data_IF_829412120891
#
_entry.id   IF_829412120891
#
_cell.length_a   1.000
_cell.length_b   1.000
_cell.length_c   1.000
_cell.angle_alpha   90.00
_cell.angle_beta   90.00
_cell.angle_gamma   90.00
#
_symmetry.space_group_name_H-M   'P 1'
#
loop_
_entity.id
_entity.type
_entity.pdbx_description
1 polymer ?
#
# COMPACT_ATOMS: atom_id res chain seq x y z
N UNK A 1 3.28 19.62 18.10
CA UNK A 1 4.09 19.18 16.74
C UNK A 1 4.96 17.89 16.62
N UNK A 2 4.42 17.13 17.76
CA UNK A 2 5.41 15.96 17.23
C UNK A 2 5.33 14.68 16.20
N UNK A 3 4.52 14.91 15.22
CA UNK A 3 3.84 13.32 14.62
C UNK A 3 4.96 14.37 13.23
N UNK A 4 5.08 15.36 12.59
CA UNK A 4 5.80 15.60 11.56
C UNK A 4 7.90 15.12 12.29
N UNK A 5 8.26 14.81 13.21
CA UNK A 5 9.31 13.51 12.75
C UNK A 5 9.19 12.30 12.49
N UNK A 6 8.05 11.74 13.32
CA UNK A 6 7.98 10.41 13.42
C UNK A 6 7.71 10.10 11.59
N UNK A 7 6.63 11.10 11.06
CA UNK A 7 5.98 11.00 10.03
C UNK A 7 7.27 10.69 8.68
N UNK A 8 8.01 12.31 9.39
CA UNK A 8 9.32 12.07 8.06
C UNK A 8 10.17 10.70 8.08
N UNK A 9 10.41 9.97 9.17
CA UNK A 9 11.15 9.27 9.52
C UNK A 9 10.55 7.93 9.25
N UNK A 10 9.21 7.84 8.80
CA UNK A 10 8.48 6.65 8.37
C UNK A 10 8.79 6.48 6.93
N UNK A 11 8.53 8.15 6.51
CA UNK A 11 8.71 8.04 4.95
C UNK A 11 9.99 7.91 4.26
N UNK A 12 11.25 8.10 5.14
CA UNK A 12 12.61 7.99 5.26
C UNK A 12 12.35 6.39 4.95
N UNK A 13 12.49 5.77 6.08
CA UNK A 13 12.50 4.23 6.33
C UNK A 13 11.50 3.04 5.29
N UNK A 14 10.67 3.85 4.32
CA UNK A 14 9.73 2.78 3.20
C UNK A 14 10.76 3.80 2.07
N UNK A 15 11.21 4.77 2.01
CA UNK A 15 12.32 5.22 0.81
C UNK A 15 13.57 4.30 0.94
N UNK A 16 14.02 3.63 2.25
CA UNK A 16 15.42 3.09 2.02
C UNK A 16 14.95 1.51 1.43
N UNK A 17 13.81 1.18 2.52
CA UNK A 17 13.11 -0.36 2.22
C UNK A 17 13.16 -0.11 0.28
N UNK A 18 12.44 0.39 -0.12
CA UNK A 18 12.30 0.44 -1.82
C UNK A 18 13.44 0.55 -2.39
N UNK A 19 14.23 2.01 -1.98
CA UNK A 19 15.75 1.86 -3.03
C UNK A 19 16.61 0.52 -2.52
N UNK A 20 16.43 0.06 -1.46
CA UNK A 20 17.31 -1.50 -1.31
C UNK A 20 16.57 -2.72 -2.27
N UNK A 21 14.91 -2.69 -2.21
CA UNK A 21 14.36 -3.66 -3.34
C UNK A 21 15.31 -3.47 -4.52
N UNK A 22 15.33 -1.41 -5.11
CA UNK A 22 15.50 -1.44 -6.05
C UNK A 22 17.00 -1.45 -6.46
N UNK A 23 17.48 -1.96 -5.42
CA UNK A 23 19.41 -2.03 -5.50
C UNK A 23 19.66 -3.35 -5.61
N UNK A 24 18.77 -4.46 -5.17
CA UNK A 24 19.49 -6.01 -5.14
C UNK A 24 18.60 -6.35 -6.49
N UNK A 25 17.45 -5.41 -7.62
CA UNK A 25 16.90 -6.11 -8.97
C UNK A 25 15.39 -7.03 -8.93
N UNK A 26 15.25 -6.55 -7.13
CA UNK A 26 13.72 -7.36 -7.15
C UNK A 26 12.58 -6.97 -7.63
N UNK A 27 11.67 -7.87 -7.87
CA UNK A 27 10.63 -7.28 -8.05
C UNK A 27 10.15 -6.38 -7.12
N UNK A 28 9.75 -4.80 -7.17
CA UNK A 28 8.53 -4.18 -6.34
C UNK A 28 7.21 -4.56 -6.26
N UNK A 29 7.35 -5.28 -4.92
CA UNK A 29 5.65 -5.57 -4.71
C UNK A 29 5.48 -5.44 -3.71
N UNK A 30 4.06 -5.02 -2.95
CA UNK A 30 3.53 -4.68 -1.59
C UNK A 30 3.89 -5.74 -1.02
N UNK A 31 4.25 -6.95 -0.85
CA UNK A 31 4.78 -8.54 -0.62
C UNK A 31 6.21 -8.30 -0.16
N UNK A 32 6.77 -8.03 -1.33
CA UNK A 32 8.61 -7.68 -0.72
C UNK A 32 8.99 -6.17 0.11
N UNK A 33 8.04 -5.28 -0.17
CA UNK A 33 8.36 -4.31 0.84
C UNK A 33 8.24 -4.31 1.94
N UNK A 34 6.45 -5.14 2.15
CA UNK A 34 6.52 -5.65 4.12
C UNK A 34 7.18 -6.60 4.19
N UNK A 35 8.05 -7.10 3.92
CA UNK A 35 9.15 -8.78 4.16
C UNK A 35 10.42 -7.54 4.50
N UNK A 36 10.86 -6.75 4.13
CA UNK A 36 12.04 -6.07 3.85
C UNK A 36 11.81 -5.04 5.00
N UNK A 37 10.53 -4.50 5.48
CA UNK A 37 9.98 -3.70 6.55
C UNK A 37 10.41 -4.58 8.19
N UNK A 38 9.85 -5.66 7.80
CA UNK A 38 10.30 -6.95 8.79
C UNK A 38 11.41 -7.06 9.23
N UNK A 39 12.05 -7.53 8.32
CA UNK A 39 13.86 -8.12 8.44
C UNK A 39 14.44 -6.62 8.61
N UNK A 40 13.88 -5.29 8.45
CA UNK A 40 15.07 -4.07 9.38
C UNK A 40 14.63 -4.36 10.97
N UNK A 41 13.03 -4.44 11.26
CA UNK A 41 12.98 -4.44 12.38
C UNK A 41 13.73 -5.84 13.37
N UNK A 42 14.32 -6.79 13.02
CA UNK A 42 14.44 -7.37 13.53
C UNK A 42 15.95 -7.04 14.22
N UNK A 43 16.70 -6.36 13.23
CA UNK A 43 17.96 -6.20 13.45
C UNK A 43 17.88 -4.49 14.45
N UNK A 44 17.23 -3.62 14.52
CA UNK A 44 16.76 -2.61 14.86
C UNK A 44 17.00 -1.94 16.37
N UNK A 45 18.16 -1.43 17.16
CA UNK A 45 17.69 -1.09 18.43
C UNK A 45 17.51 0.38 18.72
N UNK A 46 17.50 1.43 17.97
CA UNK A 46 17.13 2.85 18.35
C UNK A 46 15.22 2.77 18.34
N UNK A 47 15.18 2.84 19.15
CA UNK A 47 13.29 2.96 19.75
C UNK A 47 13.27 4.04 18.79
N UNK A 48 13.55 4.72 18.15
CA UNK A 48 13.21 5.75 17.21
C UNK A 48 12.00 5.10 15.89
N UNK A 49 13.68 4.75 15.42
CA UNK A 49 13.41 3.70 13.79
C UNK A 49 12.88 2.55 13.97
N UNK A 50 12.48 1.82 15.39
CA UNK A 50 11.85 0.80 15.74
C UNK A 50 10.05 1.24 15.12
N UNK A 51 9.91 2.41 16.05
CA UNK A 51 8.54 3.10 16.03
C UNK A 51 8.19 3.57 14.57
N UNK A 52 9.36 3.98 13.80
CA UNK A 52 9.09 4.48 12.62
C UNK A 52 8.68 3.17 11.80
N UNK A 53 9.89 2.24 11.65
CA UNK A 53 9.66 0.80 10.85
C UNK A 53 8.20 0.14 11.00
N UNK A 54 7.86 0.41 12.51
CA UNK A 54 6.64 -0.59 12.80
C UNK A 54 4.94 0.36 12.54
N UNK A 55 5.29 1.64 11.76
CA UNK A 55 4.42 2.70 11.52
C UNK A 55 4.51 2.44 10.10
N UNK A 56 5.46 2.31 9.49
CA UNK A 56 5.42 1.91 7.69
C UNK A 56 4.89 0.79 7.29
N UNK A 57 5.24 -0.09 8.50
CA UNK A 57 4.35 -1.53 8.36
C UNK A 57 2.93 -1.90 7.88
N UNK A 58 2.50 -0.61 9.12
CA UNK A 58 0.96 -0.11 9.39
C UNK A 58 0.52 0.02 8.18
N UNK A 59 1.15 1.07 7.67
CA UNK A 59 1.04 2.37 6.38
C UNK A 59 0.85 1.79 5.10
N UNK A 60 1.67 0.60 4.76
CA UNK A 60 2.12 0.12 3.81
C UNK A 60 0.80 -1.66 3.91
N UNK A 61 0.42 -1.73 5.03
CA UNK A 61 -0.49 -3.16 5.30
C UNK A 61 -2.23 -2.10 4.69
N UNK A 62 -2.16 -1.10 4.95
CA UNK A 62 -3.16 -0.62 4.95
C UNK A 62 -3.62 -0.15 3.34
N UNK A 63 -2.29 0.51 3.28
CA UNK A 63 -2.19 0.71 1.11
C UNK A 63 -2.90 -0.60 0.96
N UNK A 64 -2.07 -1.61 0.91
CA UNK A 64 -2.33 -2.94 0.48
C UNK A 64 -3.82 -3.46 0.39
N UNK A 65 -4.45 -3.24 1.52
CA UNK A 65 -5.86 -3.60 1.71
C UNK A 65 -6.84 -2.61 0.74
N UNK A 66 -6.69 -1.45 1.14
CA UNK A 66 -7.06 -0.38 -0.09
C UNK A 66 -7.05 -0.76 -1.59
N UNK A 67 -5.86 -1.46 -1.97
CA UNK A 67 -5.62 -1.25 -3.34
C UNK A 67 -6.44 -2.41 -3.90
N UNK A 68 -6.37 -3.66 -2.70
CA UNK A 68 -6.68 -5.34 -3.12
C UNK A 68 -8.04 -4.96 -3.01
N UNK A 69 -9.03 -4.20 -2.38
CA UNK A 69 -10.31 -4.15 -2.35
C UNK A 69 -11.22 -3.32 -3.58
N UNK A 70 -10.06 -2.49 -4.36
CA UNK A 70 -10.38 -1.35 -5.73
C UNK A 70 -10.52 -2.44 -7.01
N UNK A 71 -10.35 -3.77 -6.58
CA UNK A 71 -10.77 -4.57 -7.83
C UNK A 71 -12.38 -4.99 -7.69
N UNK A 72 -13.14 -4.17 -7.51
CA UNK A 72 -14.51 -4.16 -7.98
C UNK A 72 -14.65 -3.56 -9.57
N UNK A 73 -14.43 -4.30 -10.33
CA UNK A 73 -14.16 -3.96 -12.00
C UNK A 73 -15.90 -3.28 -12.12
N UNK A 74 -16.14 -2.08 -11.72
CA UNK A 74 -17.78 -1.31 -12.15
C UNK A 74 -17.43 -1.71 -13.61
N UNK A 75 -16.88 -1.85 -14.55
CA UNK A 75 -16.90 -2.46 -16.12
C UNK A 75 -18.11 -3.23 -16.03
N UNK A 76 -19.34 -3.05 -16.93
CA UNK A 76 -20.37 -3.59 -17.37
C UNK A 76 -22.00 -3.98 -16.65
N UNK A 77 -22.77 -3.20 -16.65
CA UNK A 77 -23.75 -2.93 -16.45
C UNK A 77 -24.56 -1.95 -17.05
N UNK A 78 -24.59 -1.70 -18.20
CA UNK A 78 -25.66 -0.61 -18.77
C UNK A 78 -25.45 -0.58 -20.00
N UNK A 79 -26.62 -1.92 -20.77
CA UNK A 79 -27.15 -2.16 -22.00
C UNK A 79 -27.35 -3.28 -21.94
N UNK A 80 -28.80 -3.50 -21.20
CA UNK A 80 -30.26 -4.31 -21.31
C UNK A 80 -30.57 -4.14 -22.58
N UNK A 81 -30.61 -5.17 -23.47
CA UNK A 81 -31.20 -5.29 -24.92
C UNK A 81 -32.22 -5.08 -24.76
N UNK A 82 -32.94 -5.28 -23.45
CA UNK A 82 -34.51 -5.66 -23.63
C UNK A 82 -35.52 -5.17 -22.56
N UNK A 83 -35.50 -3.38 -23.24
CA UNK A 83 -36.34 -2.68 -22.62
C UNK A 83 -37.63 -2.38 -23.42
N UNK A 84 -38.82 -2.93 -23.37
CA UNK A 84 -40.12 -3.16 -24.01
C UNK A 84 -40.32 -1.34 -24.64
N UNK A 85 -40.29 -1.45 -25.58
CA UNK A 85 -40.62 -0.05 -26.50
C UNK A 85 -42.13 -0.29 -26.34
N UNK A 86 -42.88 0.33 -25.13
CA UNK A 86 -44.42 0.62 -25.48
C UNK A 86 -44.48 1.27 -26.26
N UNK A 87 -45.55 1.46 -27.31
CA UNK A 87 -46.07 2.24 -28.30
C UNK A 87 -47.05 3.01 -27.97
N UNK A 88 -46.58 4.19 -28.45
CA UNK A 88 -47.30 5.40 -28.99
C UNK A 88 -49.09 4.71 -29.37
N UNK A 89 -49.58 5.23 -28.59
CA UNK A 89 -51.29 5.31 -29.43
C UNK A 89 -52.02 6.46 -28.24
#
# INVERSE_FOLDING_TARGET
>A
MKNSHDEKMTEVIIGEAVSELLSVGLDISWVALLDKLRTALNGETDEDRIRAVLRAIDEVRREMQVNSGGHKTSYGRSSDPFAPRGKLH
#
